data_IF_719846467139
#
_entry.id   IF_719846467139
#
_cell.length_a   1.000
_cell.length_b   1.000
_cell.length_c   1.000
_cell.angle_alpha   90.00
_cell.angle_beta   90.00
_cell.angle_gamma   90.00
#
_symmetry.space_group_name_H-M   'P 1'
#
loop_
_entity.id
_entity.type
_entity.pdbx_description
1 polymer ?
#
# COMPACT_ATOMS: atom_id res chain seq x y z
N UNK A 1 8.96 23.63 9.45
CA UNK A 1 9.16 22.19 9.30
C UNK A 1 10.07 21.03 9.56
N UNK A 2 9.68 20.34 10.50
CA UNK A 2 11.45 19.68 10.64
C UNK A 2 10.75 18.20 9.23
N UNK A 3 11.30 17.57 8.69
CA UNK A 3 11.07 17.09 7.28
C UNK A 3 10.35 15.78 7.71
N UNK A 4 8.92 15.65 7.07
CA UNK A 4 8.18 14.09 7.35
C UNK A 4 9.37 13.68 6.30
N UNK A 5 9.43 12.37 6.49
CA UNK A 5 10.35 11.20 6.14
C UNK A 5 9.47 10.96 4.96
N UNK A 6 10.57 10.86 3.97
CA UNK A 6 9.94 11.20 2.25
C UNK A 6 9.49 9.38 2.07
N UNK A 7 9.82 8.77 3.08
CA UNK A 7 9.09 7.08 2.70
C UNK A 7 7.86 6.95 3.69
N UNK A 8 7.22 6.26 3.37
CA UNK A 8 6.12 5.94 3.65
C UNK A 8 5.78 5.16 3.97
N UNK A 9 6.29 4.00 5.12
CA UNK A 9 6.10 3.05 5.50
C UNK A 9 4.97 2.51 5.74
N UNK A 10 4.01 2.78 5.62
CA UNK A 10 2.86 1.98 6.10
C UNK A 10 2.55 1.34 4.29
N UNK A 11 2.77 1.46 3.46
CA UNK A 11 2.51 1.03 2.18
C UNK A 11 3.25 -0.38 1.81
N UNK A 12 4.99 -0.55 2.63
CA UNK A 12 5.19 -2.05 2.72
C UNK A 12 4.55 -2.54 3.93
N UNK A 13 4.20 -2.64 4.51
CA UNK A 13 3.71 -2.85 5.90
C UNK A 13 2.69 -3.13 5.80
N UNK A 14 1.25 -2.51 4.72
CA UNK A 14 0.20 -3.43 4.67
C UNK A 14 0.24 -4.35 3.45
N UNK A 15 1.22 -4.47 2.82
CA UNK A 15 2.05 -5.46 1.82
C UNK A 15 2.31 -6.66 2.90
N UNK A 16 3.01 -6.34 3.61
CA UNK A 16 2.98 -7.56 4.58
C UNK A 16 2.26 -8.02 5.27
N UNK A 17 1.36 -7.40 5.88
CA UNK A 17 0.44 -7.23 6.61
C UNK A 17 -0.62 -8.85 5.73
N UNK A 18 -0.79 -8.35 4.42
CA UNK A 18 -1.53 -9.01 3.43
C UNK A 18 -0.77 -10.37 3.61
N UNK A 19 0.68 -10.19 3.15
CA UNK A 19 1.54 -11.58 2.32
C UNK A 19 1.31 -12.08 4.00
N UNK A 20 1.99 -12.13 4.94
CA UNK A 20 1.59 -13.26 6.58
C UNK A 20 0.12 -13.19 6.91
N UNK A 21 -0.58 -12.31 7.04
CA UNK A 21 -2.12 -12.97 7.78
C UNK A 21 -3.01 -13.37 6.36
N UNK A 22 -2.60 -13.38 5.20
CA UNK A 22 -3.45 -13.85 4.56
C UNK A 22 -4.26 -12.52 3.66
N UNK A 23 -5.19 -12.69 3.00
CA UNK A 23 -5.75 -11.67 2.07
C UNK A 23 -6.79 -10.89 2.84
N UNK A 24 -7.90 -12.08 4.04
CA UNK A 24 -8.87 -11.34 4.10
C UNK A 24 -8.39 -10.71 5.24
N UNK A 25 -7.75 -11.54 6.89
CA UNK A 25 -7.13 -10.95 7.29
C UNK A 25 -6.01 -9.78 7.18
N UNK A 26 -5.19 -9.87 6.83
CA UNK A 26 -3.94 -8.49 6.14
C UNK A 26 -4.99 -7.68 5.57
N UNK A 27 -5.73 -7.73 5.06
CA UNK A 27 -6.52 -6.84 4.43
C UNK A 27 -7.25 -6.12 5.23
N UNK A 28 -8.23 -6.38 6.32
CA UNK A 28 -8.54 -6.00 7.29
C UNK A 28 -7.58 -5.15 8.25
N UNK A 29 -6.31 -5.86 8.55
CA UNK A 29 -5.33 -5.38 9.14
C UNK A 29 -5.01 -3.89 8.24
N UNK A 30 -4.37 -4.09 7.25
CA UNK A 30 -3.96 -2.87 6.69
C UNK A 30 -5.42 -2.03 6.44
N UNK A 31 -6.48 -2.05 6.45
CA UNK A 31 -7.27 -0.47 6.07
C UNK A 31 -7.52 -0.68 7.86
N UNK A 32 -7.89 -0.99 8.67
CA UNK A 32 -7.83 -0.69 10.52
C UNK A 32 -6.49 0.16 10.75
N UNK A 33 -5.62 -0.60 10.20
CA UNK A 33 -3.96 0.09 10.52
C UNK A 33 -3.75 1.28 9.62
N UNK A 34 -3.93 1.56 8.33
CA UNK A 34 -3.20 2.91 7.46
C UNK A 34 -4.90 3.82 7.54
N UNK A 35 -6.10 3.20 7.08
CA UNK A 35 -6.87 4.39 7.38
C UNK A 35 -7.74 4.48 8.38
N UNK A 36 -7.40 3.31 9.91
CA UNK A 36 -6.95 4.48 11.39
C UNK A 36 -6.49 4.93 11.62
N UNK A 37 -4.98 5.57 11.28
CA UNK A 37 -4.13 6.09 11.14
C UNK A 37 -4.21 7.09 10.73
N UNK A 38 -4.83 7.67 9.33
CA UNK A 38 -5.57 8.63 8.65
C UNK A 38 -6.30 8.98 9.80
N UNK A 39 -7.23 8.45 10.25
CA UNK A 39 -8.16 8.95 11.05
C UNK A 39 -8.03 9.69 12.43
N UNK A 40 -7.00 9.44 13.04
CA UNK A 40 -6.29 9.49 14.43
C UNK A 40 -5.28 10.44 13.76
N UNK A 41 -4.74 10.83 12.78
CA UNK A 41 -3.90 12.33 12.51
C UNK A 41 -4.55 13.43 11.51
N UNK A 42 -6.04 13.60 11.71
CA UNK A 42 -6.65 14.53 11.55
C UNK A 42 -6.75 14.88 9.62
N UNK A 43 -6.87 13.12 9.16
CA UNK A 43 -7.24 13.14 7.79
C UNK A 43 -8.26 12.47 7.57
N UNK A 44 -9.94 12.51 8.38
CA UNK A 44 -10.42 12.15 8.72
C UNK A 44 -11.45 11.75 6.98
N UNK A 45 -11.74 13.26 6.85
CA UNK A 45 -11.99 13.09 5.22
C UNK A 45 -11.83 12.20 4.22
N UNK A 46 -10.27 11.70 4.48
CA UNK A 46 -10.06 11.49 3.36
C UNK A 46 -9.44 9.82 3.58
N UNK A 47 -9.20 9.48 4.76
CA UNK A 47 -9.36 7.70 5.24
C UNK A 47 -10.16 6.88 5.07
N UNK A 48 -11.06 6.75 4.08
CA UNK A 48 -11.86 6.20 3.46
C UNK A 48 -11.16 5.49 1.99
N UNK A 49 -10.56 6.70 1.63
CA UNK A 49 -9.74 6.71 0.44
C UNK A 49 -8.52 5.58 0.71
N UNK A 50 -8.02 6.25 1.56
CA UNK A 50 -6.95 5.20 2.05
C UNK A 50 -7.27 3.68 2.53
N UNK A 51 -8.49 3.41 3.06
CA UNK A 51 -9.35 2.12 3.16
C UNK A 51 -9.39 1.52 1.94
N UNK A 52 -10.02 2.28 1.54
CA UNK A 52 -10.10 1.69 0.01
C UNK A 52 -8.99 1.42 -1.22
N UNK A 53 -7.81 1.77 -0.96
CA UNK A 53 -6.99 1.24 -1.36
C UNK A 53 -5.88 0.71 -0.75
N UNK A 54 -5.92 0.15 0.57
CA UNK A 54 -5.89 -0.65 1.10
C UNK A 54 -6.95 -2.50 0.88
N UNK A 55 -7.78 -2.21 0.45
CA UNK A 55 -9.07 -3.47 -0.33
C UNK A 55 -8.52 -3.92 -1.27
N UNK A 56 -8.01 -2.70 -2.05
CA UNK A 56 -7.49 -3.14 -3.68
C UNK A 56 -5.83 -3.62 -3.36
N UNK A 57 -5.16 -3.12 -2.64
CA UNK A 57 -3.95 -3.91 -2.35
C UNK A 57 -4.12 -5.33 -2.11
N UNK A 58 -5.12 -5.42 -1.06
CA UNK A 58 -5.45 -7.14 -0.83
C UNK A 58 -5.92 -7.97 -1.79
N UNK A 59 -6.85 -7.25 -2.49
CA UNK A 59 -6.89 -8.26 -3.86
C UNK A 59 -6.03 -8.47 -4.22
N UNK A 60 -5.17 -8.10 -5.27
CA UNK A 60 -4.32 -7.58 -5.84
C UNK A 60 -3.55 -8.31 -5.93
N UNK A 61 -2.44 -8.54 -4.36
CA UNK A 61 -1.80 -9.35 -3.69
C UNK A 61 -2.29 -10.80 -3.52
N UNK A 62 -3.63 -10.79 -2.71
CA UNK A 62 -4.19 -12.27 -3.16
C UNK A 62 -4.06 -12.66 -4.12
N UNK A 63 -4.76 -12.10 -5.41
CA UNK A 63 -4.73 -12.78 -6.42
C UNK A 63 -3.40 -12.95 -7.08
N UNK A 64 -2.25 -12.71 -6.76
CA UNK A 64 -0.97 -13.10 -6.94
C UNK A 64 -0.19 -14.05 -5.89
N UNK A 65 -0.78 -13.88 -5.01
CA UNK A 65 -0.12 -15.15 -3.98
C UNK A 65 -0.77 -16.43 -4.70
N UNK A 66 -2.08 -16.47 -5.32
CA UNK A 66 -3.02 -17.64 -5.46
C UNK A 66 -2.51 -17.75 -7.06
N UNK A 67 -2.15 -17.25 -7.83
CA UNK A 67 -1.37 -17.39 -8.89
C UNK A 67 -0.32 -18.10 -8.62
N UNK A 68 0.68 -17.70 -8.14
CA UNK A 68 2.39 -18.45 -7.71
C UNK A 68 1.85 -19.60 -6.72
N UNK A 69 0.61 -20.23 -6.42
CA UNK A 69 0.52 -21.11 -6.24
C UNK A 69 0.96 -21.18 -4.19
N UNK A 70 0.88 -20.26 -3.90
CA UNK A 70 1.16 -20.08 -2.38
C UNK A 70 2.73 -20.20 -2.25
N UNK A 71 4.01 -20.46 -3.15
CA UNK A 71 5.04 -20.36 -3.08
C UNK A 71 6.14 -19.45 -2.43
N UNK A 72 6.97 -19.55 -1.55
CA UNK A 72 7.54 -18.15 -0.75
C UNK A 72 8.57 -18.57 -1.61
N UNK A 73 8.80 -18.51 -2.88
CA UNK A 73 10.06 -18.37 -3.64
C UNK A 73 10.68 -16.93 -3.74
N UNK A 74 11.82 -16.28 -3.68
CA UNK A 74 12.40 -14.84 -3.41
C UNK A 74 11.48 -14.51 -5.16
N UNK A 75 11.69 -14.47 -6.30
CA UNK A 75 11.11 -14.16 -7.12
C UNK A 75 9.64 -13.67 -7.14
N UNK A 76 8.88 -14.71 -6.58
CA UNK A 76 7.27 -14.24 -6.25
C UNK A 76 7.21 -13.26 -5.42
N UNK A 77 7.66 -13.34 -4.46
CA UNK A 77 7.60 -11.78 -3.80
C UNK A 77 8.54 -10.99 -3.81
N UNK A 78 9.23 -10.66 -4.54
CA UNK A 78 9.76 -9.08 -5.64
C UNK A 78 8.52 -9.24 -6.57
N UNK A 79 7.97 -9.74 -7.31
CA UNK A 79 7.06 -9.93 -8.28
C UNK A 79 5.66 -9.61 -7.93
N UNK A 80 5.53 -9.69 -6.62
CA UNK A 80 4.73 -9.04 -6.08
C UNK A 80 4.53 -7.63 -5.20
N UNK A 81 5.82 -7.33 -4.74
CA UNK A 81 6.30 -6.71 -4.11
C UNK A 81 6.21 -4.66 -5.21
N UNK A 82 6.83 -5.29 -6.60
CA UNK A 82 7.08 -4.54 -7.55
C UNK A 82 5.27 -4.41 -8.09
N UNK A 83 4.26 -5.35 -8.21
CA UNK A 83 3.11 -4.89 -8.84
C UNK A 83 2.64 -4.09 -7.65
N UNK A 84 2.60 -4.45 -6.42
CA UNK A 84 2.24 -3.47 -5.34
C UNK A 84 2.36 -1.93 -5.54
N UNK A 85 3.93 -1.81 -5.62
CA UNK A 85 4.16 -0.49 -5.98
C UNK A 85 3.35 -0.18 -6.93
N UNK A 86 3.44 -0.92 -8.44
CA UNK A 86 2.39 -0.36 -9.69
C UNK A 86 1.46 0.15 -9.11
N UNK A 87 0.56 -1.24 -8.44
CA UNK A 87 -1.09 -0.68 -7.74
C UNK A 87 -1.04 0.45 -6.92
N UNK A 88 -0.33 0.61 -6.32
CA UNK A 88 0.14 1.85 -5.08
C UNK A 88 -0.14 2.96 -5.94
N UNK A 89 0.66 3.21 -7.32
CA UNK A 89 1.21 4.28 -8.26
C UNK A 89 -0.29 4.68 -8.61
N UNK A 90 -1.09 3.77 -9.18
CA UNK A 90 -2.20 4.13 -9.82
C UNK A 90 -3.16 4.49 -8.90
N UNK A 91 -3.70 3.78 -8.12
CA UNK A 91 -4.39 4.06 -7.06
C UNK A 91 -4.59 5.35 -6.35
N UNK A 92 -2.83 5.81 -6.06
CA UNK A 92 -3.01 7.14 -5.09
C UNK A 92 -3.08 8.10 -6.53
N UNK A 93 -2.77 7.96 -7.54
CA UNK A 93 -3.12 8.94 -8.75
C UNK A 93 -4.77 9.23 -8.74
N UNK A 94 -5.46 8.04 -8.53
CA UNK A 94 -6.93 8.17 -8.84
C UNK A 94 -7.48 8.79 -7.35
N UNK A 95 -7.09 8.52 -6.42
CA UNK A 95 -7.64 8.87 -4.81
C UNK A 95 -6.90 10.66 -5.29
N UNK A 96 -5.86 10.95 -5.41
CA UNK A 96 -5.52 11.83 -5.58
C UNK A 96 -6.50 12.93 -6.43
N UNK A 97 -6.85 12.74 -7.46
CA UNK A 97 -7.85 13.16 -8.22
C UNK A 97 -9.17 13.41 -7.89
N UNK A 98 -9.76 12.13 -6.74
CA UNK A 98 -10.86 12.59 -6.24
C UNK A 98 -10.65 13.43 -4.97
N UNK A 99 -9.45 13.59 -4.53
CA UNK A 99 -9.44 14.11 -2.66
C UNK A 99 -9.58 15.79 -3.00
N UNK A 100 -8.46 16.04 -4.41
CA UNK A 100 -8.93 17.65 -5.48
C UNK A 100 -10.29 17.92 -6.28
N UNK A 101 -10.79 17.20 -6.44
CA UNK A 101 -12.52 17.43 -6.60
C UNK A 101 -13.75 17.59 -5.67
N UNK A 102 -12.78 16.51 -4.33
CA UNK A 102 -13.69 17.12 -2.84
C UNK A 102 -13.58 18.38 -2.54
N UNK A 103 -12.44 18.82 -2.49
CA UNK A 103 -12.18 20.42 -2.08
C UNK A 103 -12.81 21.52 -3.10
N UNK A 104 -13.58 21.08 -4.51
CA UNK A 104 -13.94 21.67 -5.15
C UNK A 104 -13.49 21.97 -6.68
N UNK A 105 -12.11 21.34 -6.70
CA UNK A 105 -11.03 21.99 -7.42
C UNK A 105 -11.96 21.72 -8.93
N UNK A 106 -11.20 22.01 -9.95
CA UNK A 106 -11.76 21.72 -11.56
C UNK A 106 -11.18 20.57 -11.58
N UNK A 107 -11.94 19.55 -12.66
CA UNK A 107 -11.26 18.16 -12.75
C UNK A 107 -9.74 18.54 -13.62
N UNK A 108 -9.76 19.95 -14.61
CA UNK A 108 -8.07 19.60 -15.56
C UNK A 108 -7.57 19.78 -14.21
N UNK A 109 -7.33 20.86 -13.05
CA UNK A 109 -6.63 21.39 -11.97
C UNK A 109 -6.56 20.09 -10.92
N UNK A 110 -7.58 19.44 -10.97
CA UNK A 110 -7.13 18.14 -10.31
C UNK A 110 -6.58 17.21 -11.10
N UNK A 111 -6.35 16.52 -12.29
CA UNK A 111 -5.82 15.87 -12.89
C UNK A 111 -4.18 16.10 -12.94
N UNK A 112 -4.06 17.58 -13.02
CA UNK A 112 -3.00 18.17 -12.92
C UNK A 112 -2.06 17.83 -11.87
N UNK A 113 -2.57 18.12 -10.83
CA UNK A 113 -2.52 18.21 -8.97
C UNK A 113 -2.11 16.86 -9.15
N UNK A 114 -2.95 15.89 -9.61
CA UNK A 114 -2.46 14.65 -9.22
C UNK A 114 -1.32 13.97 -9.90
N UNK A 115 -1.22 14.19 -10.60
CA UNK A 115 0.11 14.55 -11.76
C UNK A 115 1.61 14.84 -10.95
N UNK A 116 1.62 15.85 -10.61
CA UNK A 116 2.29 16.27 -9.91
C UNK A 116 2.81 15.83 -8.15
N UNK A 117 2.12 15.10 -7.86
CA UNK A 117 2.14 13.98 -6.77
C UNK A 117 2.87 13.34 -7.18
N UNK A 118 2.83 12.13 -8.75
CA UNK A 118 3.04 11.31 -8.69
C UNK A 118 4.56 10.80 -8.48
N UNK A 119 5.84 12.15 -8.27
CA UNK A 119 7.30 11.86 -8.26
C UNK A 119 7.10 11.36 -6.61
N UNK A 120 6.55 12.21 -5.84
CA UNK A 120 6.45 10.93 -4.29
C UNK A 120 5.76 9.81 -4.07
N UNK A 121 5.30 9.56 -5.27
CA UNK A 121 4.49 8.16 -4.79
C UNK A 121 5.78 7.10 -5.92
N UNK A 122 6.09 7.57 -6.37
CA UNK A 122 6.87 6.39 -7.31
C UNK A 122 7.84 6.26 -6.47
N UNK A 123 8.78 7.31 -5.70
CA UNK A 123 9.57 7.10 -4.79
C UNK A 123 9.19 6.03 -3.89
N UNK A 124 8.10 6.47 -3.30
CA UNK A 124 7.29 5.56 -2.27
C UNK A 124 7.16 4.36 -2.79
N UNK A 125 6.73 4.23 -4.06
CA UNK A 125 6.41 2.74 -4.10
C UNK A 125 7.76 1.83 -4.81
N UNK A 126 9.26 2.29 -5.77
CA UNK A 126 10.20 1.96 -5.27
C UNK A 126 11.09 1.36 -4.05
N UNK A 127 10.75 2.56 -2.73
CA UNK A 127 10.65 2.16 -1.63
C UNK A 127 10.38 0.69 -1.01
N UNK A 128 8.74 0.37 -1.47
CA UNK A 128 7.81 -0.45 -0.83
C UNK A 128 8.26 -1.87 -1.45
N UNK A 129 8.93 -2.06 -2.96
CA UNK A 129 9.37 -2.70 -3.80
C UNK A 129 10.33 -3.09 -3.71
N UNK A 130 11.55 -2.67 -2.51
CA UNK A 130 12.64 -2.97 -2.00
C UNK A 130 12.59 -3.54 -0.39
N UNK A 131 11.52 -2.54 0.38
CA UNK A 131 11.35 -2.98 1.86
C UNK A 131 10.47 -4.14 1.78
N UNK A 132 9.39 -5.01 0.98
CA UNK A 132 8.68 -5.37 1.12
C UNK A 132 9.52 -6.82 1.29
N UNK A 133 10.45 -7.44 0.15
CA UNK A 133 11.11 -8.59 0.27
C UNK A 133 12.24 -8.91 0.89
N UNK A 134 12.58 -7.78 1.69
CA UNK A 134 14.14 -7.49 3.02
C UNK A 134 13.16 -7.97 3.87
N UNK A 135 11.93 -7.25 4.11
CA UNK A 135 11.10 -7.68 5.32
C UNK A 135 10.55 -8.93 5.24
N UNK A 136 10.14 -9.30 4.28
CA UNK A 136 9.44 -10.21 4.43
C UNK A 136 10.19 -11.53 4.67
N UNK A 137 11.49 -11.34 3.61
CA UNK A 137 12.37 -12.94 4.41
C UNK A 137 13.04 -12.95 5.06
N UNK A 138 13.11 -11.51 6.60
CA UNK A 138 13.53 -11.45 7.70
C UNK A 138 12.79 -11.73 9.11
N UNK A 139 11.41 -11.65 8.57
CA UNK A 139 10.20 -11.69 9.60
C UNK A 139 9.54 -12.93 9.19
N UNK A 140 9.84 -13.88 8.11
CA UNK A 140 9.18 -15.13 7.60
C UNK A 140 9.83 -16.44 8.79
N UNK A 141 10.82 -16.24 9.34
CA UNK A 141 11.22 -16.96 10.63
C UNK A 141 10.48 -17.30 11.84
N UNK A 142 10.16 -15.85 12.35
CA UNK A 142 9.88 -15.55 13.38
C UNK A 142 8.08 -16.43 12.91
N UNK A 143 7.11 -15.80 11.81
CA UNK A 143 5.77 -16.02 11.71
C UNK A 143 5.91 -17.62 11.19
N UNK A 144 6.67 -18.53 10.75
CA UNK A 144 6.56 -19.82 11.01
C UNK A 144 6.20 -20.40 12.36
N UNK A 145 7.31 -19.56 13.70
CA UNK A 145 7.36 -20.40 14.50
C UNK A 145 6.08 -20.25 15.64
N UNK A 146 5.36 -19.19 15.13
CA UNK A 146 3.98 -18.83 15.86
C UNK A 146 2.46 -19.76 15.17
N UNK A 147 2.99 -20.52 13.91
CA UNK A 147 1.97 -20.96 13.36
C UNK A 147 2.12 -22.49 12.98
N UNK A 148 3.03 -22.85 13.76
CA UNK A 148 3.29 -24.52 14.01
C UNK A 148 2.78 -25.19 15.85
#
# INVERSE_FOLDING_TARGET
>A
MVGRPFIHFGNPLMVLAILFLGGRLGGFAAVVGLGGFDLLNGYAATSWLTALEAIVMAIVVSALVKAFKHQDKPQYIITIAIVAGLTKIVTSYLTGIVEALMVGTILKTAVVGAFLSLPATVINSIATAIIVPILYFMLRPLFKRFNS
#
